data_IF_580777479873
#
_entry.id   IF_580777479873
#
_cell.length_a   1.000
_cell.length_b   1.000
_cell.length_c   1.000
_cell.angle_alpha   90.00
_cell.angle_beta   90.00
_cell.angle_gamma   90.00
#
_symmetry.space_group_name_H-M   'P 1'
#
loop_
_entity.id
_entity.type
_entity.pdbx_description
1 polymer ?
#
# COMPACT_ATOMS: atom_id res chain seq x y z
N UNK A 1 -7.45 14.46 -2.40
CA UNK A 1 -7.06 12.81 -2.29
C UNK A 1 -7.54 12.40 -0.57
N UNK A 2 -6.67 13.48 0.33
CA UNK A 2 -7.20 12.59 2.12
C UNK A 2 -8.04 12.09 2.67
N UNK A 3 -9.41 12.67 1.98
CA UNK A 3 -10.68 11.98 2.46
C UNK A 3 -11.05 11.31 1.44
N UNK A 4 -10.21 10.64 0.53
CA UNK A 4 -10.72 9.29 -0.62
C UNK A 4 -11.59 8.42 -0.02
N UNK A 5 -11.32 7.97 1.06
CA UNK A 5 -11.90 6.44 1.79
C UNK A 5 -13.37 7.17 2.45
N UNK A 6 -13.66 8.13 3.12
CA UNK A 6 -14.71 8.77 4.01
C UNK A 6 -15.61 9.43 2.75
N UNK A 7 -15.44 9.94 1.82
CA UNK A 7 -16.29 10.43 0.74
C UNK A 7 -17.06 9.34 0.18
N UNK A 8 -15.83 7.89 0.05
CA UNK A 8 -16.96 7.19 -1.22
C UNK A 8 -18.52 6.98 -0.64
N UNK A 9 -18.85 6.89 0.01
CA UNK A 9 -20.50 7.01 0.54
C UNK A 9 -21.25 7.59 0.25
N UNK A 10 -20.74 9.05 0.12
CA UNK A 10 -20.91 10.30 0.09
C UNK A 10 -21.34 10.69 -2.36
N UNK A 11 -19.72 10.23 -2.27
CA UNK A 11 -19.79 10.43 -3.66
C UNK A 11 -20.46 9.07 -4.45
N UNK A 12 -20.48 8.15 -4.11
CA UNK A 12 -21.60 6.68 -4.89
C UNK A 12 -23.13 7.70 -4.46
N UNK A 13 -23.32 7.77 -3.84
CA UNK A 13 -24.88 8.25 -3.43
C UNK A 13 -25.28 9.70 -3.79
N UNK A 14 -24.85 10.56 -4.05
CA UNK A 14 -24.66 12.02 -4.27
C UNK A 14 -25.67 12.14 -5.95
N UNK A 15 -25.46 11.25 -6.47
CA UNK A 15 -26.27 11.05 -7.90
C UNK A 15 -27.78 10.24 -7.94
N UNK A 16 -27.56 9.53 -6.71
CA UNK A 16 -29.01 8.52 -6.62
C UNK A 16 -29.95 9.00 -5.37
N UNK A 17 -29.28 9.70 -4.76
CA UNK A 17 -30.10 10.12 -3.33
C UNK A 17 -30.92 10.81 -3.87
N UNK A 18 -32.06 11.25 -3.60
CA UNK A 18 -33.28 12.72 -3.43
C UNK A 18 -32.44 14.00 -3.02
N UNK A 19 -32.42 15.14 -3.69
CA UNK A 19 -31.69 16.29 -3.74
C UNK A 19 -32.52 16.95 -2.66
N UNK A 20 -31.97 17.69 -1.76
CA UNK A 20 -32.09 18.60 -0.48
C UNK A 20 -33.86 18.90 -0.74
N UNK A 21 -34.71 19.48 -1.06
CA UNK A 21 -35.99 19.81 -1.38
C UNK A 21 -37.04 18.56 -1.63
N UNK A 22 -36.47 17.46 -1.61
CA UNK A 22 -37.22 16.02 -1.94
C UNK A 22 -37.10 14.93 -0.53
N UNK A 23 -36.27 15.23 0.52
CA UNK A 23 -36.34 14.59 1.67
C UNK A 23 -37.17 14.37 2.38
N UNK A 24 -38.15 14.66 2.80
CA UNK A 24 -39.78 14.53 2.92
C UNK A 24 -40.18 13.35 2.05
N UNK A 25 -40.13 12.89 1.10
CA UNK A 25 -40.71 11.88 -0.11
C UNK A 25 -39.66 10.95 -0.68
N UNK A 26 -38.67 10.84 0.30
CA UNK A 26 -37.25 9.39 -0.10
C UNK A 26 -38.28 7.88 0.19
N UNK A 27 -37.85 7.20 -0.40
CA UNK A 27 -37.94 5.86 1.15
C UNK A 27 -36.63 5.51 1.84
N UNK A 28 -37.61 5.18 2.46
CA UNK A 28 -36.89 4.91 3.90
C UNK A 28 -36.76 3.67 4.03
N UNK A 29 -36.85 2.37 3.45
CA UNK A 29 -37.15 0.83 4.18
C UNK A 29 -37.91 0.28 3.97
N UNK A 30 -39.13 1.12 4.33
CA UNK A 30 -40.11 0.84 4.47
C UNK A 30 -41.42 1.75 4.12
N UNK A 31 -41.52 2.32 4.40
CA UNK A 31 -42.50 3.58 3.39
C UNK A 31 -41.95 5.02 2.82
N UNK A 32 -42.38 5.80 2.00
CA UNK A 32 -42.45 6.74 1.20
C UNK A 32 -42.21 8.02 2.34
N UNK A 33 -41.26 8.51 3.14
CA UNK A 33 -41.75 9.52 4.10
C UNK A 33 -39.75 9.78 4.42
N UNK A 34 -39.66 10.84 5.59
CA UNK A 34 -38.18 11.11 5.59
C UNK A 34 -37.33 10.00 6.22
N UNK A 35 -35.91 10.04 6.09
CA UNK A 35 -35.22 8.97 7.44
C UNK A 35 -34.82 9.69 8.17
N UNK A 36 -35.30 9.09 9.29
CA UNK A 36 -35.08 9.80 10.61
C UNK A 36 -33.40 9.72 11.33
N UNK A 37 -32.94 8.31 11.10
CA UNK A 37 -31.58 8.22 11.93
C UNK A 37 -30.86 8.89 11.14
N UNK A 38 -29.43 9.76 12.11
CA UNK A 38 -28.68 10.39 11.88
C UNK A 38 -27.25 8.98 10.84
N UNK A 39 -26.89 9.74 10.04
CA UNK A 39 -26.23 9.05 9.53
C UNK A 39 -24.85 8.90 10.64
N UNK A 40 -24.30 7.06 10.39
CA UNK A 40 -23.18 6.91 11.19
C UNK A 40 -21.71 7.46 10.81
N UNK A 41 -20.97 7.13 11.74
CA UNK A 41 -19.45 8.12 11.52
C UNK A 41 -18.85 7.00 10.52
N UNK A 42 -17.37 7.29 10.59
CA UNK A 42 -16.43 6.56 9.49
C UNK A 42 -15.91 5.51 10.57
N UNK A 43 -15.66 4.84 9.85
CA UNK A 43 -14.82 3.57 9.93
C UNK A 43 -15.56 2.38 11.05
N UNK A 44 -14.97 0.64 10.44
CA UNK A 44 -15.38 0.12 10.91
C UNK A 44 -16.16 0.03 12.89
N UNK A 45 -15.18 0.95 14.25
CA UNK A 45 -16.19 0.55 15.08
C UNK A 45 -17.30 1.94 15.68
N UNK A 46 -17.52 2.29 14.29
CA UNK A 46 -18.62 3.52 14.84
C UNK A 46 -20.06 3.23 14.05
N UNK A 47 -19.70 1.51 13.39
CA UNK A 47 -20.44 1.04 12.87
C UNK A 47 -21.34 -0.03 13.71
N UNK A 48 -21.18 -0.14 15.01
CA UNK A 48 -21.75 -1.13 16.12
C UNK A 48 -23.13 -0.83 16.44
N UNK A 49 -23.54 0.50 16.08
CA UNK A 49 -24.49 0.83 16.27
C UNK A 49 -25.21 1.40 14.80
N UNK A 50 -25.00 1.04 14.13
CA UNK A 50 -25.58 1.10 12.91
C UNK A 50 -27.00 0.06 12.59
N UNK A 51 -28.28 1.12 12.44
CA UNK A 51 -29.78 0.72 12.44
C UNK A 51 -29.56 -0.47 10.91
N UNK A 52 -29.06 -0.15 10.21
CA UNK A 52 -29.10 -0.62 8.92
C UNK A 52 -29.05 -2.48 8.80
N UNK A 53 -27.21 -2.22 9.26
CA UNK A 53 -26.85 -3.32 8.98
C UNK A 53 -25.78 -3.75 10.47
N UNK A 54 -26.39 -5.29 10.37
CA UNK A 54 -25.40 -5.41 11.61
C UNK A 54 -23.72 -5.89 11.67
N UNK A 55 -23.05 -5.90 12.05
CA UNK A 55 -21.68 -5.52 11.63
C UNK A 55 -20.78 -5.97 12.77
N UNK A 56 -19.81 -7.34 12.70
CA UNK A 56 -19.48 -7.80 13.95
C UNK A 56 -17.53 -7.05 13.76
N UNK A 57 -18.10 -5.68 14.50
CA UNK A 57 -16.74 -4.97 14.53
C UNK A 57 -15.16 -6.03 14.98
N UNK A 58 -15.45 -6.79 15.92
CA UNK A 58 -13.82 -7.94 16.44
C UNK A 58 -13.16 -8.35 14.76
N UNK A 59 -13.95 -8.59 14.01
CA UNK A 59 -13.38 -8.87 12.86
C UNK A 59 -13.62 -8.47 11.66
N UNK A 60 -11.79 -7.44 11.73
CA UNK A 60 -11.76 -6.77 10.57
C UNK A 60 -11.23 -7.23 9.28
N UNK A 61 -11.45 -6.65 8.03
CA UNK A 61 -10.19 -7.14 7.19
C UNK A 61 -9.60 -7.44 7.19
N UNK A 62 -8.40 -8.61 7.33
CA UNK A 62 -7.30 -8.63 7.17
C UNK A 62 -6.29 -8.16 6.29
N UNK A 63 -6.55 -7.95 4.60
CA UNK A 63 -6.21 -7.59 3.36
C UNK A 63 -6.22 -5.79 3.79
N UNK A 64 -7.52 -5.39 4.12
CA UNK A 64 -7.13 -3.87 4.92
C UNK A 64 -6.25 -3.68 5.83
N UNK A 65 -6.33 -4.60 6.81
CA UNK A 65 -5.28 -4.53 7.94
C UNK A 65 -3.56 -4.38 7.23
N UNK A 66 -3.45 -5.42 6.56
CA UNK A 66 -1.91 -5.32 5.78
C UNK A 66 -2.06 -3.99 4.48
N UNK A 67 -2.82 -3.63 4.12
CA UNK A 67 -2.70 -2.60 3.56
C UNK A 67 -2.56 -1.43 4.26
N UNK A 68 -2.91 -1.54 5.29
CA UNK A 68 -2.59 0.09 6.42
C UNK A 68 -1.51 -0.24 7.10
N UNK A 69 -0.86 -1.35 7.32
CA UNK A 69 0.14 -1.62 8.27
C UNK A 69 1.63 -1.24 6.62
N UNK A 70 1.27 -1.29 5.64
CA UNK A 70 2.22 -1.14 4.34
C UNK A 70 2.38 0.23 4.07
N UNK A 71 1.04 1.32 4.21
CA UNK A 71 0.88 2.63 4.21
C UNK A 71 1.33 2.80 5.50
N UNK A 72 1.68 2.16 6.64
CA UNK A 72 2.85 3.08 7.73
C UNK A 72 4.14 2.98 8.00
N UNK A 73 4.00 1.66 7.06
CA UNK A 73 5.55 1.23 6.77
C UNK A 73 6.55 2.40 5.85
N UNK A 74 5.41 2.93 4.86
CA UNK A 74 6.22 3.74 3.39
C UNK A 74 5.86 5.10 4.32
N UNK A 75 4.79 5.67 5.16
CA UNK A 75 4.64 6.58 5.86
C UNK A 75 6.33 7.31 6.38
N UNK A 76 6.66 6.24 7.30
CA UNK A 76 7.90 6.16 8.26
C UNK A 76 9.20 6.18 7.37
N UNK A 77 9.10 5.68 6.18
CA UNK A 77 10.46 5.42 5.38
C UNK A 77 10.45 6.78 4.62
N UNK A 78 9.07 7.37 4.45
CA UNK A 78 9.36 8.84 3.63
C UNK A 78 9.57 9.78 4.68
N UNK A 79 9.28 9.64 6.42
CA UNK A 79 9.88 10.39 7.25
C UNK A 79 11.14 10.56 7.61
N UNK A 80 11.33 9.28 7.49
CA UNK A 80 13.22 9.26 7.83
C UNK A 80 13.84 9.72 6.09
N UNK A 81 13.73 9.37 5.25
CA UNK A 81 13.93 10.41 3.90
C UNK A 81 14.05 11.99 4.21
N UNK A 82 13.43 12.18 4.93
CA UNK A 82 12.64 13.83 5.31
C UNK A 82 14.04 14.06 5.86
N UNK A 83 14.09 13.42 6.91
CA UNK A 83 14.80 13.58 7.87
C UNK A 83 16.79 13.33 7.63
N UNK A 84 16.64 12.85 6.71
CA UNK A 84 17.94 12.80 5.63
C UNK A 84 18.90 11.38 6.46
N UNK A 85 17.75 10.04 7.17
CA UNK A 85 18.28 9.00 7.88
C UNK A 85 18.35 7.95 6.13
N UNK A 86 19.25 7.33 6.16
CA UNK A 86 19.38 6.35 5.03
C UNK A 86 17.85 5.18 5.57
N UNK A 87 17.80 4.95 3.98
CA UNK A 87 16.13 4.04 4.13
C UNK A 87 16.64 2.40 3.79
N UNK A 88 17.55 2.08 4.33
CA UNK A 88 17.45 0.73 3.71
C UNK A 88 16.06 0.44 3.16
N UNK A 89 16.28 0.03 2.06
CA UNK A 89 15.57 -0.96 0.96
C UNK A 89 15.57 -2.32 1.43
N UNK A 90 15.48 -2.83 2.65
CA UNK A 90 15.65 -4.22 2.95
C UNK A 90 13.96 -4.26 2.14
N UNK A 91 14.61 -4.79 0.59
CA UNK A 91 13.27 -5.64 -0.34
C UNK A 91 12.42 -6.49 1.09
N UNK A 92 11.68 -6.40 0.28
CA UNK A 92 10.08 -7.51 1.30
C UNK A 92 10.39 -8.78 0.21
N UNK A 93 11.57 -9.38 -0.16
CA UNK A 93 11.72 -10.47 -0.65
C UNK A 93 12.81 -11.50 -0.69
N UNK A 94 12.99 -11.52 0.72
CA UNK A 94 13.07 -12.66 1.43
C UNK A 94 11.86 -13.75 2.29
N UNK A 95 11.20 -14.25 1.02
CA UNK A 95 11.02 -15.37 1.42
C UNK A 95 11.05 -15.80 2.73
N UNK A 96 9.68 -16.26 3.38
CA UNK A 96 9.77 -17.33 4.57
C UNK A 96 10.24 -18.44 4.56
N UNK A 97 11.89 -18.64 4.44
CA UNK A 97 12.04 -19.71 4.24
C UNK A 97 13.36 -19.88 4.77
N UNK A 98 13.82 -19.93 6.66
CA UNK A 98 14.39 -20.34 7.23
C UNK A 98 14.10 -21.91 7.54
N UNK A 99 15.30 -22.21 6.60
CA UNK A 99 15.28 -23.89 6.58
C UNK A 99 16.36 -23.88 7.48
N UNK A 100 16.14 -24.33 8.81
CA UNK A 100 17.27 -24.39 9.88
C UNK A 100 17.21 -26.27 9.54
N UNK A 101 17.73 -26.70 8.81
CA UNK A 101 17.87 -28.35 8.72
C UNK A 101 19.33 -28.53 9.07
N UNK A 102 19.34 -29.03 10.34
CA UNK A 102 20.66 -29.19 11.17
C UNK A 102 20.55 -30.09 12.24
N UNK A 103 20.05 -31.23 11.86
CA UNK A 103 19.39 -32.50 12.67
C UNK A 103 21.15 -33.53 12.85
N UNK A 104 21.81 -32.63 14.19
CA UNK A 104 22.67 -33.44 14.58
C UNK A 104 22.54 -34.91 15.09
N UNK A 105 22.23 -35.68 15.10
CA UNK A 105 22.42 -37.35 15.51
C UNK A 105 23.66 -37.76 15.07
N UNK A 106 24.13 -37.76 16.21
CA UNK A 106 25.87 -38.86 16.41
C UNK A 106 26.72 -37.35 16.56
N UNK A 107 27.10 -37.17 18.18
CA UNK A 107 28.00 -36.10 18.32
C UNK A 107 29.37 -35.92 17.60
N UNK A 108 29.64 -35.16 17.08
CA UNK A 108 30.75 -34.00 16.99
C UNK A 108 30.30 -32.95 16.31
N UNK A 109 29.94 -31.94 17.28
CA UNK A 109 29.60 -30.27 16.24
C UNK A 109 30.65 -29.70 17.44
N UNK A 110 31.92 -28.72 16.35
CA UNK A 110 32.93 -28.08 17.39
C UNK A 110 32.69 -26.68 17.86
N UNK A 111 32.61 -26.68 18.87
CA UNK A 111 32.06 -25.46 19.33
C UNK A 111 33.20 -24.58 19.39
N UNK A 112 33.09 -23.56 18.82
CA UNK A 112 33.30 -22.19 19.13
C UNK A 112 34.56 -21.63 18.51
N UNK A 113 33.94 -20.52 17.73
CA UNK A 113 34.71 -18.99 17.51
C UNK A 113 35.61 -18.81 17.26
N UNK A 114 36.62 -17.51 16.92
CA UNK A 114 36.27 -16.88 15.43
C UNK A 114 37.51 -16.64 14.56
N UNK A 115 37.23 -17.32 13.47
CA UNK A 115 39.22 -17.05 12.52
C UNK A 115 38.27 -15.58 11.35
N UNK A 116 39.20 -14.78 12.05
CA UNK A 116 39.99 -13.55 11.34
C UNK A 116 39.85 -14.43 9.45
N UNK A 117 39.54 -14.39 8.64
CA UNK A 117 39.92 -14.48 7.21
C UNK A 117 39.22 -13.09 6.22
N UNK A 118 40.68 -12.50 6.09
CA UNK A 118 40.40 -11.71 5.39
C UNK A 118 39.76 -11.69 3.52
N UNK A 119 38.69 -11.45 3.17
CA UNK A 119 38.48 -11.27 1.97
C UNK A 119 38.75 -10.25 1.67
N UNK A 120 39.69 -10.40 -0.18
CA UNK A 120 40.12 -9.98 -0.42
C UNK A 120 39.04 -9.18 -1.62
N UNK A 121 38.54 -8.26 -1.92
CA UNK A 121 37.62 -7.86 -2.54
C UNK A 121 38.12 -7.98 -4.22
N UNK A 122 37.48 -8.81 -4.69
CA UNK A 122 37.78 -9.41 -6.74
C UNK A 122 37.13 -8.27 -7.11
N UNK A 123 37.85 -7.59 -7.30
CA UNK A 123 37.72 -6.36 -8.48
C UNK A 123 37.05 -6.71 -9.99
N UNK A 124 36.54 -7.73 -9.46
CA UNK A 124 35.76 -7.89 -11.22
C UNK A 124 35.28 -6.31 -11.92
N UNK A 125 36.43 -5.96 -12.62
CA UNK A 125 35.92 -5.09 -13.56
C UNK A 125 35.30 -5.36 -14.38
N UNK A 126 33.50 -4.62 -14.41
CA UNK A 126 32.67 -4.98 -15.18
C UNK A 126 33.34 -4.34 -16.48
N UNK A 127 34.04 -4.46 -17.53
CA UNK A 127 33.50 -3.90 -18.68
C UNK A 127 32.06 -3.23 -19.68
N UNK A 128 31.91 -2.13 -18.88
CA UNK A 128 31.20 -1.12 -20.08
C UNK A 128 31.27 -1.20 -21.21
N UNK A 129 30.43 -2.36 -21.51
CA UNK A 129 30.43 -2.19 -23.69
C UNK A 129 29.45 -1.00 -23.39
N UNK A 130 30.18 -0.15 -24.00
CA UNK A 130 29.10 0.99 -24.33
C UNK A 130 28.73 0.59 -26.06
N UNK A 131 27.41 -0.44 -25.52
CA UNK A 131 26.96 0.13 -27.00
C UNK A 131 25.95 1.44 -26.66
N UNK A 132 26.69 2.13 -27.61
CA UNK A 132 25.63 3.49 -28.15
C UNK A 132 24.65 3.09 -28.73
N UNK A 133 23.69 2.67 -28.01
CA UNK A 133 21.91 2.51 -28.85
C UNK A 133 21.58 4.11 -28.79
N UNK A 134 21.53 3.92 -30.22
CA UNK A 134 21.72 5.51 -30.74
C UNK A 134 19.99 6.11 -30.57
N UNK A 135 19.71 6.85 -29.59
CA UNK A 135 18.51 7.09 -29.02
C UNK A 135 18.19 8.37 -29.93
N UNK A 136 19.02 9.08 -30.77
CA UNK A 136 19.04 10.57 -31.35
C UNK A 136 17.75 10.42 -32.52
N UNK A 137 17.95 9.18 -33.05
CA UNK A 137 16.50 9.02 -34.36
C UNK A 137 15.67 9.08 -33.37
N UNK A 138 14.95 8.96 -32.80
CA UNK A 138 13.93 8.67 -32.13
C UNK A 138 12.72 10.14 -31.72
N UNK A 139 13.59 11.01 -31.55
CA UNK A 139 12.94 12.65 -31.45
C UNK A 139 12.82 13.12 -32.91
N UNK A 140 12.99 12.83 -34.24
CA UNK A 140 12.70 13.52 -35.12
C UNK A 140 11.15 13.85 -35.53
N UNK A 141 10.37 12.67 -35.22
CA UNK A 141 8.92 12.65 -35.26
C UNK A 141 8.36 13.71 -34.36
N UNK A 142 8.73 13.79 -33.03
CA UNK A 142 8.60 14.47 -32.18
C UNK A 142 8.85 16.62 -32.77
N UNK A 143 9.79 16.72 -32.87
CA UNK A 143 10.50 17.68 -33.76
C UNK A 143 9.60 18.84 -34.84
N UNK A 144 9.18 17.72 -35.94
CA UNK A 144 8.17 17.75 -36.79
C UNK A 144 6.84 18.26 -36.57
N UNK A 145 6.30 17.79 -35.32
CA UNK A 145 4.81 18.22 -34.85
C UNK A 145 4.87 19.44 -34.39
N UNK A 146 6.04 20.14 -33.96
CA UNK A 146 6.09 20.99 -33.16
C UNK A 146 6.41 22.21 -34.20
N UNK A 147 6.84 22.51 -35.00
CA UNK A 147 6.71 23.34 -36.31
C UNK A 147 5.87 23.08 -37.06
N UNK A 148 4.83 22.72 -37.17
CA UNK A 148 3.20 23.14 -37.82
C UNK A 148 2.59 23.34 -36.97
N UNK A 149 3.11 24.10 -35.75
CA UNK A 149 2.13 25.17 -34.80
C UNK A 149 2.42 26.97 -35.24
#
# INVERSE_FOLDING_TARGET
MRQYWVQLPVALCSKLAAGGAAQDKCWNGITKARYLPEAMGDGLANQINNPEVELDITKPDMTIRQQIMQLKIMSSRLKNAMEGNDVDFQDASEDISGSGSGMCVGGHCPRGRPGLYAYSPENNRVRGAATAQTGLLLLLPLVALLFQR
#
